data_IF_627139049159
#
_entry.id   IF_627139049159
#
_cell.length_a   1.000
_cell.length_b   1.000
_cell.length_c   1.000
_cell.angle_alpha   90.00
_cell.angle_beta   90.00
_cell.angle_gamma   90.00
#
_symmetry.space_group_name_H-M   'P 1'
#
loop_
_entity.id
_entity.type
_entity.pdbx_description
1 polymer ?
#
# COMPACT_ATOMS: atom_id res chain seq x y z
N UNK A 1 21.95 -13.41 -7.18
CA UNK A 1 21.06 -14.39 -8.15
C UNK A 1 19.64 -14.25 -7.28
N UNK A 2 18.74 -14.60 -8.00
CA UNK A 2 16.99 -14.17 -7.82
C UNK A 2 16.60 -15.03 -6.59
N UNK A 3 16.54 -14.96 -5.86
CA UNK A 3 15.80 -16.29 -4.65
C UNK A 3 14.11 -16.87 -4.94
N UNK A 4 13.51 -16.14 -6.18
CA UNK A 4 12.12 -16.22 -6.38
C UNK A 4 11.74 -17.71 -6.82
N UNK A 5 12.60 -18.12 -7.22
CA UNK A 5 12.45 -19.44 -8.51
C UNK A 5 11.72 -20.16 -7.25
N UNK A 6 11.83 -20.41 -6.66
CA UNK A 6 11.42 -21.75 -5.61
C UNK A 6 10.25 -21.29 -5.03
N UNK A 7 9.52 -20.17 -4.91
CA UNK A 7 7.98 -19.72 -4.70
C UNK A 7 6.90 -20.00 -5.00
N UNK A 8 6.21 -20.40 -4.87
CA UNK A 8 4.61 -21.07 -4.71
C UNK A 8 3.32 -19.78 -5.96
N UNK A 9 4.03 -18.37 -5.31
CA UNK A 9 2.65 -17.41 -5.36
C UNK A 9 3.29 -17.23 -7.31
N UNK A 10 2.40 -17.19 -7.83
CA UNK A 10 2.05 -16.92 -9.06
C UNK A 10 2.87 -15.35 -9.58
N UNK A 11 2.52 -14.46 -8.45
CA UNK A 11 2.75 -12.80 -8.03
C UNK A 11 4.36 -12.97 -8.07
N UNK A 12 5.05 -13.91 -7.33
CA UNK A 12 7.00 -13.65 -6.96
C UNK A 12 7.36 -14.80 -8.02
N UNK A 13 6.68 -15.27 -8.66
CA UNK A 13 7.41 -16.24 -9.73
C UNK A 13 7.36 -15.35 -11.35
N UNK A 14 6.44 -14.29 -11.01
CA UNK A 14 6.23 -13.26 -12.52
C UNK A 14 8.11 -12.35 -12.42
N UNK A 15 8.66 -12.40 -10.93
CA UNK A 15 9.80 -11.81 -11.20
C UNK A 15 11.57 -12.15 -10.26
N UNK A 16 11.26 -13.89 -10.96
CA UNK A 16 12.37 -14.28 -10.88
C UNK A 16 13.36 -14.48 -11.54
N UNK A 17 12.92 -13.58 -12.67
CA UNK A 17 14.16 -12.98 -13.74
C UNK A 17 14.58 -12.15 -13.69
N UNK A 18 13.86 -11.37 -13.27
CA UNK A 18 14.59 -9.69 -13.11
C UNK A 18 15.85 -9.40 -12.27
N UNK A 19 16.52 -8.48 -13.11
CA UNK A 19 17.99 -8.41 -12.64
C UNK A 19 18.31 -8.28 -11.18
N UNK A 20 17.36 -7.36 -10.42
CA UNK A 20 17.12 -7.42 -8.81
C UNK A 20 16.77 -9.16 -8.15
N UNK A 21 18.45 -8.56 -7.36
CA UNK A 21 18.32 -9.86 -6.71
C UNK A 21 17.40 -9.70 -4.98
N UNK A 22 16.16 -10.44 -6.00
CA UNK A 22 15.29 -10.37 -4.82
C UNK A 22 14.98 -11.49 -3.99
N UNK A 23 14.79 -11.49 -2.85
CA UNK A 23 14.06 -12.67 -1.50
C UNK A 23 12.88 -12.22 -1.03
N UNK A 24 12.27 -13.33 -0.86
CA UNK A 24 11.14 -13.98 -0.52
C UNK A 24 10.98 -12.84 0.86
N UNK A 25 9.77 -12.65 1.75
CA UNK A 25 10.10 -12.51 3.08
C UNK A 25 10.39 -13.96 3.94
N UNK A 26 11.95 -13.48 4.42
CA UNK A 26 11.73 -14.89 5.63
C UNK A 26 13.22 -14.57 6.55
N UNK A 27 13.48 -15.38 7.35
CA UNK A 27 14.51 -15.24 8.36
C UNK A 27 16.31 -15.03 7.26
N UNK A 28 16.11 -15.62 6.42
CA UNK A 28 17.32 -15.25 5.57
C UNK A 28 18.22 -14.12 5.11
N UNK A 29 17.03 -13.41 4.21
CA UNK A 29 16.55 -12.42 4.16
C UNK A 29 17.33 -10.97 4.87
N UNK A 30 16.40 -11.05 6.08
CA UNK A 30 16.53 -10.48 7.43
C UNK A 30 17.44 -11.09 8.26
N UNK A 31 18.31 -12.00 8.06
CA UNK A 31 19.61 -12.39 8.82
C UNK A 31 20.43 -11.61 8.05
N UNK A 32 20.74 -11.40 6.18
CA UNK A 32 21.61 -10.95 5.44
C UNK A 32 21.32 -9.39 5.75
N UNK A 33 20.15 -8.77 5.90
CA UNK A 33 20.29 -7.12 6.28
C UNK A 33 20.86 -6.94 7.64
N UNK A 34 21.16 -7.66 8.30
CA UNK A 34 21.62 -7.02 10.01
C UNK A 34 22.77 -8.14 9.59
N UNK A 35 23.55 -8.30 9.02
CA UNK A 35 25.16 -9.08 8.61
C UNK A 35 25.75 -8.62 8.05
N UNK A 36 24.58 -7.58 6.72
CA UNK A 36 25.36 -6.72 5.85
C UNK A 36 25.50 -5.19 6.15
N UNK A 37 24.65 -5.22 7.74
CA UNK A 37 24.28 -3.23 7.92
C UNK A 37 23.39 -3.06 6.41
N UNK A 38 22.70 -3.36 5.94
CA UNK A 38 22.36 -2.65 4.95
C UNK A 38 20.37 -2.53 5.05
N UNK A 39 19.51 -1.59 4.55
CA UNK A 39 18.54 -1.29 4.55
C UNK A 39 17.61 -2.29 3.47
N UNK A 40 16.40 -2.23 4.16
CA UNK A 40 15.77 -3.10 3.46
C UNK A 40 14.69 -2.26 2.38
N UNK A 41 14.73 -2.73 1.27
CA UNK A 41 13.76 -2.44 0.13
C UNK A 41 12.70 -3.39 0.19
N UNK A 42 11.41 -3.10 0.49
CA UNK A 42 10.47 -4.13 0.70
C UNK A 42 9.54 -3.37 -0.22
N UNK A 43 9.35 -4.46 -1.16
CA UNK A 43 8.61 -4.26 -2.76
C UNK A 43 6.84 -5.05 -2.49
N UNK A 44 5.91 -4.82 -2.13
CA UNK A 44 4.60 -5.54 -1.80
C UNK A 44 3.45 -5.24 -3.12
N UNK A 45 3.30 -6.05 -3.75
CA UNK A 45 2.09 -6.39 -4.66
C UNK A 45 1.05 -7.46 -4.32
N UNK A 46 0.69 -7.64 -5.73
CA UNK A 46 -0.11 -9.05 -6.02
C UNK A 46 -0.64 -8.86 -7.45
N UNK A 47 -1.04 -10.02 -7.99
CA UNK A 47 -0.90 -10.60 -9.41
C UNK A 47 -1.78 -9.60 -10.21
N UNK A 48 -3.24 -9.30 -9.77
CA UNK A 48 -3.77 -8.15 -10.52
C UNK A 48 -3.26 -6.82 -10.15
N UNK A 49 -2.70 -6.49 -9.68
CA UNK A 49 -1.91 -4.90 -9.75
C UNK A 49 -1.44 -4.26 -10.47
N UNK A 50 -2.36 -3.39 -11.77
CA UNK A 50 -1.65 -2.90 -13.03
C UNK A 50 -0.36 -2.00 -12.79
N UNK A 51 -0.30 -1.32 -11.34
CA UNK A 51 0.72 -0.24 -11.07
C UNK A 51 2.20 -1.13 -10.78
N UNK A 52 1.76 -2.21 -10.19
CA UNK A 52 2.90 -3.37 -9.66
C UNK A 52 3.74 -3.71 -11.29
N UNK A 53 2.92 -4.23 -12.22
CA UNK A 53 3.39 -4.75 -13.35
C UNK A 53 4.28 -3.43 -14.20
N UNK A 54 3.07 -2.14 -14.16
CA UNK A 54 3.96 -1.16 -14.63
C UNK A 54 5.47 -0.55 -13.48
N UNK A 55 5.11 -0.46 -12.79
CA UNK A 55 6.76 -0.66 -12.22
C UNK A 55 7.68 -1.68 -12.67
N UNK A 56 7.07 -3.12 -12.12
CA UNK A 56 8.19 -3.89 -12.10
C UNK A 56 9.01 -3.69 -13.57
N UNK A 57 8.25 -3.51 -15.10
CA UNK A 57 8.76 -2.72 -16.27
C UNK A 57 9.22 -2.14 -16.51
N UNK A 58 8.86 -1.19 -15.94
CA UNK A 58 10.13 0.56 -15.64
C UNK A 58 11.37 0.37 -15.01
N UNK A 59 11.04 -0.18 -13.95
CA UNK A 59 12.25 0.09 -12.93
C UNK A 59 13.11 -1.55 -12.49
N UNK A 60 12.25 -2.24 -12.45
CA UNK A 60 12.77 -3.51 -11.34
C UNK A 60 13.20 -4.64 -12.51
N UNK A 61 12.51 -4.27 -13.82
CA UNK A 61 13.63 -4.98 -14.83
C UNK A 61 14.82 -4.36 -15.55
N UNK A 62 15.34 -3.03 -14.99
CA UNK A 62 15.95 -2.15 -15.15
C UNK A 62 17.34 -2.47 -15.09
N UNK A 63 18.39 -2.89 -15.87
CA UNK A 63 19.91 -3.21 -14.92
C UNK A 63 20.18 -2.63 -14.45
N UNK A 64 20.34 -0.84 -14.91
CA UNK A 64 20.55 0.13 -14.29
C UNK A 64 20.05 0.76 -12.69
N UNK A 65 19.10 0.49 -12.42
CA UNK A 65 18.19 0.37 -11.52
C UNK A 65 18.67 -0.67 -10.86
N UNK A 66 18.07 -1.89 -10.71
CA UNK A 66 18.60 -3.35 -10.06
C UNK A 66 19.98 -3.30 -9.94
N UNK A 67 21.28 -2.80 -10.47
CA UNK A 67 22.01 -2.07 -9.60
C UNK A 67 22.62 -1.70 -8.46
N UNK A 68 21.76 -0.39 -8.25
CA UNK A 68 21.61 0.54 -7.75
C UNK A 68 20.88 -0.63 -6.44
N UNK A 69 19.89 -1.00 -6.33
CA UNK A 69 19.12 -1.84 -5.38
C UNK A 69 19.96 -2.93 -4.87
N UNK A 70 20.58 -3.64 -6.25
CA UNK A 70 21.03 -4.73 -5.56
C UNK A 70 22.82 -4.48 -4.88
N UNK A 71 23.22 -3.37 -4.67
CA UNK A 71 24.38 -2.84 -4.22
C UNK A 71 24.57 -2.32 -2.83
N UNK A 72 23.49 -1.70 -2.52
CA UNK A 72 22.86 -0.61 -1.48
C UNK A 72 21.78 -1.13 -0.91
N UNK A 73 20.85 -2.42 -0.96
CA UNK A 73 19.84 -2.82 -0.26
C UNK A 73 19.62 -4.33 -0.41
N UNK A 74 19.40 -4.86 0.79
CA UNK A 74 18.35 -6.48 0.87
C UNK A 74 16.78 -6.12 0.44
N UNK A 75 16.74 -6.87 -1.10
CA UNK A 75 15.25 -6.48 -1.97
C UNK A 75 14.67 -7.78 -1.11
N UNK A 76 13.45 -7.59 -1.02
CA UNK A 76 12.20 -8.41 -0.84
C UNK A 76 11.36 -8.23 -1.24
N UNK A 77 11.16 -9.12 -1.92
CA UNK A 77 9.39 -9.40 -2.74
C UNK A 77 8.20 -10.21 -1.75
N UNK A 78 7.14 -9.27 -1.68
CA UNK A 78 6.43 -9.78 -0.98
C UNK A 78 4.81 -9.85 -2.19
N UNK A 79 4.32 -11.38 -1.80
CA UNK A 79 2.76 -11.39 -2.17
C UNK A 79 1.53 -11.00 -1.38
N UNK A 80 1.38 -9.60 -0.98
CA UNK A 80 -0.22 -9.50 -0.33
C UNK A 80 -1.16 -10.76 -0.60
N UNK A 81 -1.39 -11.34 -0.87
CA UNK A 81 -2.32 -12.51 -1.24
C UNK A 81 -1.92 -13.57 -0.20
N UNK A 82 -0.87 -13.84 0.06
CA UNK A 82 -0.38 -14.84 0.58
C UNK A 82 -0.01 -14.10 2.08
N UNK A 83 0.50 -13.06 1.94
CA UNK A 83 1.26 -12.18 3.13
C UNK A 83 0.21 -10.49 3.59
N UNK A 84 -1.17 -11.11 3.98
CA UNK A 84 -1.79 -10.02 4.17
C UNK A 84 -1.65 -9.66 5.30
N UNK A 85 -1.01 -10.10 6.24
CA UNK A 85 -0.42 -9.62 7.56
C UNK A 85 1.04 -8.87 7.58
N UNK A 86 1.77 -8.64 6.56
CA UNK A 86 2.81 -7.76 6.17
C UNK A 86 2.75 -6.81 5.67
N UNK A 87 1.25 -6.87 4.39
CA UNK A 87 0.63 -5.70 3.77
C UNK A 87 0.48 -4.64 4.62
N UNK A 88 -0.80 -4.99 5.47
CA UNK A 88 -1.19 -4.70 6.88
C UNK A 88 -0.53 -3.35 7.22
N UNK A 89 0.69 -4.14 7.89
CA UNK A 89 1.34 -3.69 8.77
C UNK A 89 2.09 -2.33 7.72
N UNK A 90 2.89 -2.47 6.93
CA UNK A 90 3.80 -1.69 5.98
C UNK A 90 2.86 -0.48 5.24
N UNK A 91 1.55 -0.84 4.85
CA UNK A 91 0.40 0.10 4.83
C UNK A 91 0.09 0.88 5.28
N UNK A 92 -0.12 0.88 6.69
CA UNK A 92 -0.13 1.49 7.57
C UNK A 92 0.67 2.39 7.93
N UNK A 93 1.81 2.25 7.83
CA UNK A 93 3.59 2.87 8.17
C UNK A 93 3.39 3.63 6.74
N UNK A 94 2.71 3.58 5.34
CA UNK A 94 3.12 4.22 4.14
C UNK A 94 2.26 5.12 4.34
N UNK A 95 0.92 5.08 4.54
CA UNK A 95 -0.61 5.93 5.22
C UNK A 95 0.09 6.81 5.97
N UNK A 96 0.54 6.76 6.78
CA UNK A 96 1.04 7.43 8.07
C UNK A 96 2.41 8.32 7.43
N UNK A 97 3.54 7.95 6.66
CA UNK A 97 4.39 8.80 6.17
C UNK A 97 3.61 9.60 5.14
N UNK A 98 2.51 9.46 4.13
CA UNK A 98 2.09 10.31 3.13
C UNK A 98 0.91 11.02 3.40
N UNK A 99 0.62 11.02 4.69
CA UNK A 99 -0.92 11.70 5.43
C UNK A 99 -1.93 11.06 4.90
N UNK A 100 -2.04 9.86 4.23
CA UNK A 100 -3.06 9.25 4.49
C UNK A 100 -3.35 8.48 3.56
N UNK A 101 -2.40 8.33 2.18
CA UNK A 101 -2.63 8.22 0.76
C UNK A 101 -1.81 6.38 1.19
N UNK A 102 -1.91 5.69 0.20
CA UNK A 102 -1.17 4.15 0.42
C UNK A 102 -2.27 3.61 -0.94
N UNK A 103 -1.02 2.09 -1.51
CA UNK A 103 -2.01 1.93 -2.57
C UNK A 103 -0.32 0.58 -2.91
N UNK A 104 -1.08 0.25 -4.00
CA UNK A 104 -0.37 -0.92 -4.38
C UNK A 104 0.74 -0.27 -6.01
N UNK A 105 1.71 -0.27 -6.03
CA UNK A 105 2.78 -1.12 -5.97
C UNK A 105 3.32 -0.10 -4.05
N UNK A 106 3.63 -0.86 -3.62
CA UNK A 106 4.00 -0.63 -1.67
C UNK A 106 5.39 -0.53 -1.78
N UNK A 107 5.78 0.36 -1.67
CA UNK A 107 7.52 0.54 -1.21
C UNK A 107 8.04 1.11 -0.71
N UNK A 108 8.64 0.37 0.60
CA UNK A 108 9.42 0.71 1.83
C UNK A 108 10.72 0.38 2.27
N UNK A 109 11.25 1.37 2.77
CA UNK A 109 12.68 1.02 3.03
C UNK A 109 12.32 0.76 4.34
N UNK A 110 13.44 -0.07 4.98
CA UNK A 110 13.29 -0.84 6.53
C UNK A 110 14.72 -0.79 7.00
N UNK A 111 15.08 -0.38 8.63
CA UNK A 111 16.44 -0.91 8.82
C UNK A 111 15.91 -2.22 8.76
N UNK A 112 17.43 -2.89 9.23
CA UNK A 112 17.78 -4.20 8.82
C UNK A 112 17.11 -4.92 10.16
N UNK A 113 16.55 -4.18 11.28
CA UNK A 113 15.50 -5.12 11.95
C UNK A 113 13.84 -4.86 11.83
N UNK A 114 13.77 -4.40 10.21
CA UNK A 114 12.53 -4.64 10.13
C UNK A 114 11.41 -3.31 10.34
N UNK A 115 11.95 -2.45 10.86
CA UNK A 115 11.16 -1.34 11.06
C UNK A 115 11.15 -0.40 10.17
N UNK A 116 10.07 0.29 9.87
CA UNK A 116 10.58 1.42 8.74
C UNK A 116 10.35 2.80 8.83
N UNK A 117 10.70 3.06 7.99
CA UNK A 117 11.67 4.63 8.34
C UNK A 117 11.10 5.44 6.87
N UNK A 118 11.33 4.93 5.51
CA UNK A 118 10.57 5.44 4.83
C UNK A 118 9.81 4.94 3.55
N UNK A 119 9.11 5.24 2.94
CA UNK A 119 7.91 4.53 2.27
C UNK A 119 7.41 5.75 1.12
N UNK A 120 6.61 4.81 0.16
CA UNK A 120 5.80 5.31 -0.81
C UNK A 120 4.99 4.32 -1.86
N UNK A 121 4.02 4.78 -2.78
CA UNK A 121 3.38 3.55 -3.55
C UNK A 121 4.59 3.61 -4.98
N UNK A 122 3.92 4.06 -5.90
CA UNK A 122 4.30 3.92 -6.99
C UNK A 122 5.62 5.15 -7.29
N UNK A 123 6.65 5.10 -8.25
CA UNK A 123 7.78 5.41 -7.81
C UNK A 123 8.37 5.74 -9.29
N UNK A 124 8.46 6.92 -10.31
CA UNK A 124 8.51 6.81 -11.77
C UNK A 124 9.85 5.98 -12.07
N UNK A 125 10.37 6.02 -13.31
CA UNK A 125 12.09 5.86 -13.65
C UNK A 125 12.41 7.29 -14.11
N UNK A 126 11.54 8.22 -13.97
CA UNK A 126 12.02 9.64 -14.76
C UNK A 126 11.22 10.55 -13.64
N UNK A 127 11.92 11.61 -13.55
CA UNK A 127 10.97 12.69 -12.57
C UNK A 127 10.48 13.46 -13.22
N UNK A 128 8.46 13.14 -12.49
CA UNK A 128 7.35 13.53 -13.30
C UNK A 128 6.02 13.87 -12.31
N UNK A 129 6.01 15.35 -12.37
CA UNK A 129 4.55 15.85 -11.79
C UNK A 129 4.97 16.32 -10.26
N UNK A 130 6.65 16.53 -10.26
CA UNK A 130 6.88 16.57 -8.63
C UNK A 130 7.35 15.88 -7.96
N UNK A 131 7.36 14.61 -8.44
CA UNK A 131 7.61 13.39 -8.17
C UNK A 131 9.37 13.01 -8.65
N UNK A 132 10.31 12.60 -7.54
CA UNK A 132 11.25 12.26 -7.62
C UNK A 132 11.27 10.56 -8.33
N UNK A 133 12.42 10.39 -9.63
CA UNK A 133 12.68 9.38 -10.23
C UNK A 133 12.89 8.12 -8.69
N UNK A 134 12.74 6.78 -9.07
CA UNK A 134 12.71 5.91 -8.52
C UNK A 134 14.20 5.63 -7.96
N UNK A 135 14.88 5.83 -8.71
CA UNK A 135 16.81 5.88 -8.47
C UNK A 135 17.41 7.45 -7.88
N UNK A 136 16.65 8.20 -7.64
CA UNK A 136 16.80 9.22 -7.13
C UNK A 136 16.40 9.06 -5.24
N UNK A 137 15.25 8.46 -5.63
CA UNK A 137 14.59 7.88 -4.39
C UNK A 137 15.19 6.94 -3.40
N UNK A 138 16.28 6.06 -4.39
CA UNK A 138 17.13 5.25 -3.63
C UNK A 138 18.51 5.84 -2.99
N UNK A 139 19.15 6.47 -4.16
CA UNK A 139 20.32 7.01 -3.95
C UNK A 139 19.51 8.31 -2.58
N UNK A 140 19.19 8.96 -2.72
CA UNK A 140 18.28 9.97 -1.39
C UNK A 140 18.02 8.99 0.02
N UNK A 141 17.84 8.12 -0.16
CA UNK A 141 17.37 6.80 1.30
C UNK A 141 19.29 6.12 1.61
N UNK A 142 20.16 5.94 0.69
CA UNK A 142 21.41 5.43 1.27
C UNK A 142 21.92 6.66 1.70
N UNK A 143 22.32 7.79 1.03
CA UNK A 143 22.40 9.00 1.36
C UNK A 143 22.21 8.56 3.18
N UNK A 144 20.67 8.75 3.36
CA UNK A 144 20.19 9.51 4.60
C UNK A 144 20.58 8.38 5.59
N UNK A 145 20.72 6.82 4.85
CA UNK A 145 21.09 5.81 6.03
C UNK A 145 22.40 5.90 6.20
N UNK A 146 23.58 6.19 5.45
CA UNK A 146 25.28 6.27 5.70
C UNK A 146 25.16 7.75 6.14
N UNK A 147 24.63 8.69 5.96
CA UNK A 147 25.57 9.91 6.60
C UNK A 147 24.26 10.99 7.92
N UNK A 148 23.10 10.17 7.66
CA UNK A 148 22.09 10.69 8.84
C UNK A 148 21.68 9.45 9.29
N UNK A 149 22.25 8.26 9.83
CA UNK A 149 21.84 7.46 10.93
C UNK A 149 20.85 7.86 11.94
N UNK A 150 21.37 8.51 12.81
CA UNK A 150 20.63 8.08 14.44
C UNK A 150 19.26 9.13 13.71
N UNK A 151 18.79 10.45 12.55
CA UNK A 151 17.71 10.53 12.38
C UNK A 151 16.99 9.52 11.30
N UNK A 152 16.73 8.41 10.49
CA UNK A 152 16.65 7.28 10.38
C UNK A 152 16.10 6.36 11.27
N UNK A 153 16.81 6.39 12.29
CA UNK A 153 16.87 5.58 13.69
C UNK A 153 15.29 6.18 14.85
N UNK A 154 15.63 7.38 15.00
CA UNK A 154 14.41 8.28 14.98
C UNK A 154 13.44 8.09 14.95
N UNK A 155 13.37 8.28 13.48
CA UNK A 155 12.45 8.33 12.31
C UNK A 155 11.64 7.14 12.28
N UNK A 156 12.11 5.76 12.28
CA UNK A 156 11.56 4.29 12.65
C UNK A 156 11.10 4.33 14.16
N UNK A 157 12.25 4.42 14.84
CA UNK A 157 11.32 4.42 16.14
C UNK A 157 9.74 5.32 16.62
N UNK A 158 9.75 6.57 16.06
CA UNK A 158 8.49 7.40 15.94
C UNK A 158 7.47 6.59 15.12
N UNK A 159 7.87 5.99 14.18
CA UNK A 159 6.59 5.81 13.13
C UNK A 159 6.26 3.96 14.07
N UNK A 160 7.03 3.72 14.80
CA UNK A 160 7.01 1.89 15.15
C UNK A 160 6.09 2.34 16.11
N UNK A 161 6.22 3.51 16.83
CA UNK A 161 5.52 3.62 18.53
C UNK A 161 4.34 4.25 18.06
N UNK A 162 4.13 5.05 16.99
CA UNK A 162 2.49 5.55 16.25
C UNK A 162 1.88 4.49 15.79
N UNK A 163 2.62 3.08 15.63
CA UNK A 163 2.05 2.01 14.55
C UNK A 163 1.09 1.21 15.56
N UNK A 164 1.94 1.11 16.75
CA UNK A 164 1.70 0.46 17.92
C UNK A 164 0.31 1.20 18.96
N UNK A 165 0.32 2.41 18.73
CA UNK A 165 -0.74 3.10 19.41
C UNK A 165 -1.98 2.89 18.70
N UNK A 166 -1.84 2.62 17.56
CA UNK A 166 -2.94 2.78 16.84
C UNK A 166 -3.42 1.24 16.92
N UNK A 167 -2.64 0.57 16.66
CA UNK A 167 -3.32 -1.37 17.41
C UNK A 167 -3.55 -1.63 18.81
N UNK A 168 -2.71 -0.70 19.55
CA UNK A 168 -3.52 -0.47 20.92
C UNK A 168 -4.33 0.14 21.47
N UNK A 169 -4.85 1.37 20.69
CA UNK A 169 -5.77 2.55 20.80
C UNK A 169 -7.36 1.49 19.70
N UNK A 170 -6.89 0.75 19.01
CA UNK A 170 -8.10 -0.51 19.07
C UNK A 170 -8.05 -0.99 20.42
N UNK A 171 -8.81 -0.43 20.96
CA UNK A 171 -8.68 -0.72 22.94
C UNK A 171 -10.09 -2.01 22.51
N UNK A 172 -10.50 -3.35 23.14
CA UNK A 172 -11.03 -4.07 22.86
C UNK A 172 -12.40 -3.33 23.79
N UNK A 173 -12.95 -1.90 23.26
CA UNK A 173 -14.49 -1.29 22.97
C UNK A 173 -15.44 -2.62 22.60
N UNK A 174 -16.19 -3.63 22.91
CA UNK A 174 -17.02 -3.68 22.50
C UNK A 174 -18.11 -3.15 21.72
N UNK A 175 -17.72 -4.06 19.99
CA UNK A 175 -18.61 -2.92 18.81
C UNK A 175 -20.19 -2.76 19.60
N UNK A 176 -20.33 -1.93 19.44
CA UNK A 176 -21.69 -1.04 20.41
C UNK A 176 -22.41 -0.44 19.08
N UNK A 177 -23.52 -0.21 19.47
CA UNK A 177 -24.57 0.60 18.87
C UNK A 177 -24.10 1.95 17.88
N UNK A 178 -23.84 2.59 19.02
CA UNK A 178 -23.38 3.72 19.73
C UNK A 178 -22.22 4.33 18.45
N UNK A 179 -21.26 3.63 18.17
CA UNK A 179 -20.04 3.42 17.73
C UNK A 179 -20.40 3.17 16.16
N UNK A 180 -21.36 2.10 15.86
CA UNK A 180 -21.46 2.08 14.77
C UNK A 180 -22.42 3.26 13.95
N UNK A 181 -23.38 4.17 14.98
CA UNK A 181 -23.91 5.15 14.51
C UNK A 181 -23.13 6.52 14.12
N UNK A 182 -21.87 6.50 14.71
CA UNK A 182 -20.71 7.56 14.74
C UNK A 182 -20.11 7.41 13.36
N UNK A 183 -19.91 6.25 13.44
CA UNK A 183 -19.48 5.84 11.91
C UNK A 183 -20.22 6.04 10.72
N UNK A 184 -21.74 5.91 10.90
CA UNK A 184 -22.24 5.79 9.98
C UNK A 184 -22.47 7.55 8.97
N UNK A 185 -22.76 8.30 10.56
CA UNK A 185 -22.36 9.92 10.65
C UNK A 185 -21.24 10.24 9.73
N UNK A 186 -20.13 9.63 10.39
CA UNK A 186 -18.99 10.12 9.77
C UNK A 186 -18.61 9.71 8.26
N UNK A 187 -18.77 8.09 7.93
CA UNK A 187 -19.57 8.36 6.54
C UNK A 187 -20.26 9.78 5.38
N UNK A 188 -21.17 10.19 6.58
CA UNK A 188 -22.32 11.47 5.81
C UNK A 188 -21.23 12.37 5.15
N UNK A 189 -19.82 13.02 6.40
CA UNK A 189 -19.80 13.97 6.26
C UNK A 189 -18.28 13.78 4.95
N UNK A 190 -17.65 12.65 4.65
CA UNK A 190 -17.01 12.13 3.01
C UNK A 190 -17.53 11.96 2.17
N UNK A 191 -18.99 11.94 2.35
CA UNK A 191 -19.49 11.50 0.94
C UNK A 191 -19.65 13.07 0.02
N UNK A 192 -19.55 12.49 -1.55
CA UNK A 192 -19.28 13.41 -2.79
C UNK A 192 -21.07 13.32 -2.84
N UNK A 193 -22.26 14.21 -2.66
CA UNK A 193 -23.55 14.50 -3.06
C UNK A 193 -23.72 14.77 -4.71
N UNK A 194 -22.12 15.50 -5.41
CA UNK A 194 -22.64 15.50 -6.34
C UNK A 194 -22.11 14.35 -7.71
N UNK A 195 -21.05 13.87 -7.57
CA UNK A 195 -20.62 12.52 -8.42
C UNK A 195 -20.52 11.30 -7.62
N UNK A 196 -21.11 11.13 -6.63
CA UNK A 196 -21.41 9.53 -5.31
C UNK A 196 -20.41 9.10 -5.12
N UNK A 197 -20.21 8.63 -4.17
CA UNK A 197 -18.73 8.15 -3.50
C UNK A 197 -18.18 8.04 -2.44
N UNK A 198 -17.01 8.62 -2.02
CA UNK A 198 -16.38 9.01 -0.95
C UNK A 198 -15.12 9.73 -1.20
N UNK A 199 -15.10 11.01 -0.43
CA UNK A 199 -13.72 12.29 -0.40
C UNK A 199 -13.46 12.46 -2.13
N UNK A 200 -12.35 12.88 -2.44
CA UNK A 200 -12.25 13.94 -3.73
C UNK A 200 -11.92 12.94 -4.87
N UNK A 201 -11.40 13.10 -5.92
CA UNK A 201 -10.78 12.95 -6.96
C UNK A 201 -9.44 12.07 -7.37
N UNK A 202 -9.25 11.17 -7.38
CA UNK A 202 -9.84 10.05 -8.05
C UNK A 202 -10.39 9.14 -7.14
N UNK A 203 -11.96 8.20 -7.41
CA UNK A 203 -12.24 7.98 -7.05
C UNK A 203 -12.26 6.58 -7.17
N UNK A 204 -12.47 5.13 -6.10
CA UNK A 204 -12.46 3.66 -6.82
C UNK A 204 -13.93 3.30 -5.94
N UNK A 205 -14.69 2.24 -6.51
CA UNK A 205 -15.51 1.68 -6.28
C UNK A 205 -15.07 0.94 -4.57
N UNK A 206 -15.90 1.18 -3.27
CA UNK A 206 -15.62 0.77 -1.94
C UNK A 206 -16.72 -0.10 -1.56
N UNK A 207 -16.70 -1.41 -2.16
CA UNK A 207 -18.02 -2.32 -1.80
C UNK A 207 -18.34 -2.34 -0.02
N UNK A 208 -17.49 -2.16 0.53
CA UNK A 208 -17.69 -2.34 1.97
C UNK A 208 -18.20 -1.10 2.88
N UNK A 209 -17.62 0.03 2.43
CA UNK A 209 -18.46 0.73 2.84
C UNK A 209 -19.92 1.23 2.17
N UNK A 210 -20.19 0.82 0.80
CA UNK A 210 -21.89 1.18 0.72
C UNK A 210 -22.89 -0.17 1.43
N UNK A 211 -21.48 -1.26 1.56
CA UNK A 211 -22.53 -2.54 2.35
C UNK A 211 -22.78 -1.88 4.00
N UNK A 212 -21.88 -1.13 4.71
CA UNK A 212 -22.00 -0.69 5.97
C UNK A 212 -23.07 -0.08 5.94
N UNK A 213 -23.31 1.20 4.94
CA UNK A 213 -24.49 2.19 5.06
C UNK A 213 -25.50 1.12 4.69
N UNK A 214 -26.23 0.00 3.98
CA UNK A 214 -27.05 -0.58 3.85
C UNK A 214 -27.11 -1.35 4.98
N UNK A 215 -26.51 -1.50 6.03
CA UNK A 215 -26.49 -2.53 7.28
C UNK A 215 -27.13 -0.90 8.36
N UNK A 216 -26.57 0.17 8.04
CA UNK A 216 -27.02 1.16 8.82
C UNK A 216 -28.70 1.31 8.55
N UNK A 217 -28.87 1.49 7.23
CA UNK A 217 -30.31 1.86 6.72
C UNK A 217 -31.05 0.67 7.33
N UNK A 218 -30.89 -0.92 7.45
CA UNK A 218 -31.67 -1.96 7.67
C UNK A 218 -31.75 -1.79 9.39
N UNK A 219 -30.54 -1.45 9.83
CA UNK A 219 -30.49 -1.63 11.72
C UNK A 219 -31.54 -0.02 12.23
N UNK A 220 -31.33 1.42 11.17
CA UNK A 220 -31.87 2.46 11.43
C UNK A 220 -33.75 3.08 10.99
N UNK A 221 -33.80 2.36 9.91
CA UNK A 221 -34.57 2.89 8.84
C UNK A 221 -34.27 4.15 8.33
N UNK A 222 -32.94 4.90 8.28
CA UNK A 222 -32.86 6.36 8.37
C UNK A 222 -32.19 6.07 6.64
N UNK A 223 -33.16 7.12 5.92
CA UNK A 223 -33.10 7.35 4.59
C UNK A 223 -31.43 7.23 3.89
N UNK A 224 -31.05 8.29 4.53
CA UNK A 224 -29.51 9.11 4.25
C UNK A 224 -28.64 8.12 3.91
N UNK A 225 -28.15 6.84 4.49
CA UNK A 225 -27.22 5.95 3.95
C UNK A 225 -27.88 5.32 2.94
N UNK A 226 -29.02 4.83 2.68
CA UNK A 226 -29.46 4.13 1.58
C UNK A 226 -29.58 5.15 0.34
N UNK A 227 -29.52 6.66 0.86
CA UNK A 227 -29.60 7.44 -0.72
C UNK A 227 -28.24 7.84 -1.07
N UNK A 228 -27.03 7.92 0.16
CA UNK A 228 -25.95 7.80 -0.46
C UNK A 228 -25.17 6.71 -1.50
N UNK A 229 -25.78 5.42 -1.21
CA UNK A 229 -25.54 3.79 -1.49
C UNK A 229 -25.90 3.90 -2.77
N UNK A 230 -27.26 4.15 -2.81
CA UNK A 230 -28.11 3.89 -4.55
C UNK A 230 -27.91 5.38 -5.42
N UNK A 231 -27.38 6.59 -4.59
CA UNK A 231 -26.49 7.64 -6.02
C UNK A 231 -24.98 7.15 -6.51
N UNK A 232 -24.23 6.43 -5.49
CA UNK A 232 -22.98 6.18 -5.73
C UNK A 232 -22.85 4.84 -6.37
N UNK A 233 -24.04 4.63 -6.65
CA UNK A 233 -24.14 2.76 -7.77
C UNK A 233 -24.90 3.37 -8.66
N UNK A 234 -25.59 4.34 -8.74
CA UNK A 234 -26.34 5.03 -10.09
C UNK A 234 -24.61 5.74 -11.10
N UNK A 235 -23.77 6.32 -10.33
CA UNK A 235 -22.73 6.91 -10.89
C UNK A 235 -22.00 6.29 -11.34
N UNK A 236 -21.53 5.23 -10.71
CA UNK A 236 -20.63 4.19 -11.41
C UNK A 236 -21.04 3.06 -12.33
N UNK A 237 -22.82 2.80 -12.13
CA UNK A 237 -23.22 2.10 -13.15
C UNK A 237 -23.41 3.21 -14.66
N UNK A 238 -23.63 4.23 -14.17
CA UNK A 238 -23.52 5.21 -15.63
C UNK A 238 -22.23 6.22 -16.06
N UNK A 239 -21.57 5.61 -15.23
CA UNK A 239 -19.42 6.01 -15.47
C UNK A 239 -18.85 4.68 -16.59
N UNK A 240 -17.74 5.32 -16.75
CA UNK A 240 -16.68 4.20 -17.23
C UNK A 240 -16.27 3.40 -16.73
N UNK A 241 -16.75 2.82 -15.64
CA UNK A 241 -16.40 1.25 -15.44
C UNK A 241 -17.50 0.45 -15.45
N UNK A 242 -18.54 0.80 -15.99
CA UNK A 242 -19.29 0.02 -16.38
C UNK A 242 -19.55 -0.46 -17.83
N UNK A 243 -19.62 -1.60 -18.82
CA UNK A 243 -19.60 -1.82 -19.58
C UNK A 243 -21.21 -2.09 -20.03
N UNK A 244 -21.27 -0.72 -21.03
CA UNK A 244 -22.53 -0.32 -21.41
C UNK A 244 -23.17 -1.28 -22.63
N UNK A 245 -22.19 -1.43 -22.98
CA UNK A 245 -22.64 -2.98 -24.20
C UNK A 245 -22.91 -4.67 -23.62
N UNK A 246 -21.73 -5.07 -23.12
CA UNK A 246 -21.72 -6.05 -22.52
C UNK A 246 -22.14 -6.39 -21.23
N UNK A 247 -22.19 -5.37 -20.73
CA UNK A 247 -22.70 -5.51 -19.14
C UNK A 247 -21.49 -6.01 -17.98
N UNK A 248 -21.78 -5.39 -16.66
CA UNK A 248 -20.52 -5.67 -15.58
C UNK A 248 -20.10 -4.85 -15.42
N UNK A 249 -18.87 -4.75 -14.18
CA UNK A 249 -18.29 -3.76 -14.01
C UNK A 249 -16.74 -4.13 -13.94
N UNK A 250 -15.93 -3.35 -14.90
CA UNK A 250 -14.45 -3.09 -14.90
C UNK A 250 -13.67 -2.58 -14.06
N UNK A 251 -12.70 -3.18 -13.45
CA UNK A 251 -11.53 -3.00 -12.50
C UNK A 251 -10.36 -2.14 -13.27
#
# INVERSE_FOLDING_TARGET
MNHLANETSPYLLQHKDNPVDWYPWGSEALAKAKAEDKPILLSVGYSACHWCHVMAHESFENAATAEIMNRHYVNIKVDREERPDLDDIYMQAVQTMTGGHGGWPMTVFLLPDGRPFYGGTYFPPEPRHGMPSFQQVLLAVVDAYEHRRAGVETQAGELTDALQRDLLGSSAEALNTDLLAAACTGMGRNYDPDNGGFGGSPKFPNPMNLEFLLRCHARTGADEPLTMVTHTLRKMARGGVYDQLGGGFHR
#
